data_IF_378314254539
#
_entry.id   IF_378314254539
#
_cell.length_a   1.000
_cell.length_b   1.000
_cell.length_c   1.000
_cell.angle_alpha   90.00
_cell.angle_beta   90.00
_cell.angle_gamma   90.00
#
_symmetry.space_group_name_H-M   'P 1'
#
loop_
_entity.id
_entity.type
_entity.pdbx_description
1 polymer ?
#
# COMPACT_ATOMS: atom_id res chain seq x y z
N UNK A 1 -32.96 -6.25 13.52
CA UNK A 1 -33.89 -5.01 13.70
C UNK A 1 -33.73 -3.38 13.37
N UNK A 2 -34.60 -2.74 12.41
CA UNK A 2 -34.22 -1.67 12.07
C UNK A 2 -35.40 -0.58 12.71
N UNK A 3 -35.28 -0.09 13.83
CA UNK A 3 -35.98 1.68 14.17
C UNK A 3 -35.86 2.42 13.87
N UNK A 4 -37.03 3.02 13.22
CA UNK A 4 -36.73 4.68 12.56
C UNK A 4 -35.70 5.31 14.01
N UNK A 5 -34.82 5.58 13.18
CA UNK A 5 -33.71 6.35 13.58
C UNK A 5 -32.62 5.66 14.11
N UNK A 6 -32.22 4.37 13.86
CA UNK A 6 -31.13 3.33 14.11
C UNK A 6 -29.97 3.24 13.36
N UNK A 7 -28.74 2.81 13.99
CA UNK A 7 -28.02 2.69 12.59
C UNK A 7 -28.12 1.21 11.75
N UNK A 8 -27.69 1.12 10.56
CA UNK A 8 -27.65 -0.25 9.84
C UNK A 8 -26.78 -0.92 10.60
N UNK A 9 -27.57 -2.23 10.32
CA UNK A 9 -27.44 -3.38 10.53
C UNK A 9 -26.34 -4.11 9.50
N UNK A 10 -25.56 -5.33 9.79
CA UNK A 10 -25.05 -6.58 8.83
C UNK A 10 -26.31 -6.87 8.66
N UNK A 11 -26.08 -7.42 7.29
CA UNK A 11 -27.20 -8.32 6.31
C UNK A 11 -26.32 -9.57 5.19
N UNK A 12 -25.81 -8.62 4.85
CA UNK A 12 -24.87 -9.44 3.73
C UNK A 12 -23.63 -9.10 3.40
N UNK A 13 -22.54 -9.73 3.21
CA UNK A 13 -21.17 -9.68 2.49
C UNK A 13 -20.86 -10.44 1.52
N UNK A 14 -19.64 -10.35 1.26
CA UNK A 14 -18.92 -10.76 0.29
C UNK A 14 -17.12 -10.79 -0.26
N UNK A 15 -16.79 -11.02 -1.42
CA UNK A 15 -16.14 -10.96 -2.45
C UNK A 15 -16.00 -11.65 -3.76
N UNK A 16 -16.41 -11.12 -4.60
CA UNK A 16 -16.71 -10.90 -6.17
C UNK A 16 -14.97 -10.65 -7.12
N UNK A 17 -15.06 -11.12 -7.71
CA UNK A 17 -14.55 -11.23 -9.16
C UNK A 17 -15.19 -11.04 -10.60
N UNK A 18 -16.04 -11.41 -10.77
CA UNK A 18 -17.20 -11.41 -11.35
C UNK A 18 -18.78 -10.93 -10.92
N UNK A 19 -19.21 -10.23 -11.52
CA UNK A 19 -20.58 -9.54 -10.98
C UNK A 19 -21.68 -9.70 -11.83
N UNK A 20 -21.28 -10.33 -12.98
CA UNK A 20 -22.54 -10.54 -14.00
C UNK A 20 -23.82 -11.25 -13.66
N UNK A 21 -23.40 -11.83 -13.00
CA UNK A 21 -24.95 -12.71 -12.38
C UNK A 21 -25.40 -12.38 -10.85
N UNK A 22 -24.72 -11.95 -9.99
CA UNK A 22 -24.89 -11.75 -8.37
C UNK A 22 -26.37 -11.10 -8.64
N UNK A 23 -27.09 -11.93 -7.21
CA UNK A 23 -28.44 -11.64 -6.97
C UNK A 23 -28.37 -11.84 -5.57
N UNK A 24 -29.06 -10.46 -4.84
CA UNK A 24 -28.93 -10.68 -3.87
C UNK A 24 -30.67 -10.59 -2.84
N UNK A 25 -30.88 -11.52 -2.81
CA UNK A 25 -32.51 -11.43 -1.98
C UNK A 25 -32.75 -10.37 -0.26
N UNK A 26 -33.21 -9.36 -0.51
CA UNK A 26 -33.75 -8.10 -0.02
C UNK A 26 -35.01 -8.55 0.79
N UNK A 27 -35.65 -8.03 1.72
CA UNK A 27 -36.75 -7.93 2.59
C UNK A 27 -37.21 -6.62 2.24
N UNK A 28 -38.66 -7.31 2.08
CA UNK A 28 -39.67 -5.98 2.11
C UNK A 28 -39.35 -5.37 3.49
N UNK A 29 -40.21 -3.88 3.19
CA UNK A 29 -40.29 -3.44 4.22
C UNK A 29 -39.24 -2.36 4.93
N UNK A 30 -37.90 -3.31 4.48
CA UNK A 30 -36.37 -2.82 5.24
C UNK A 30 -35.93 -1.52 4.08
N UNK A 31 -35.13 -0.77 4.61
CA UNK A 31 -33.98 0.17 3.98
C UNK A 31 -32.48 -0.20 4.37
N UNK A 32 -31.49 -0.21 3.22
CA UNK A 32 -30.80 -1.27 2.93
C UNK A 32 -29.59 -0.23 2.31
N UNK A 33 -28.02 -0.27 3.01
CA UNK A 33 -27.45 0.22 2.59
C UNK A 33 -26.19 -0.54 2.17
N UNK A 34 -25.88 -0.11 0.87
CA UNK A 34 -24.50 -1.08 0.35
C UNK A 34 -23.36 -0.52 0.49
N UNK A 35 -21.96 -0.79 0.89
CA UNK A 35 -21.15 -0.28 0.76
C UNK A 35 -20.04 -1.03 -0.44
N UNK A 36 -19.21 -0.73 -1.14
CA UNK A 36 -18.23 -1.57 -1.97
C UNK A 36 -16.60 -0.51 -2.07
N UNK A 37 -15.99 -1.70 -1.95
CA UNK A 37 -14.54 -1.26 -2.76
C UNK A 37 -14.49 -2.36 -3.78
N UNK A 38 -13.64 -1.54 -4.92
CA UNK A 38 -13.07 -2.67 -6.12
C UNK A 38 -11.64 -1.81 -5.98
N UNK A 39 -10.97 -3.06 -6.75
CA UNK A 39 -9.54 -2.86 -6.85
C UNK A 39 -9.09 -3.57 -8.32
N UNK A 40 -8.86 -2.48 -8.88
CA UNK A 40 -8.39 -2.76 -10.03
C UNK A 40 -7.05 -3.98 -10.16
N UNK A 41 -7.22 -4.85 -10.86
CA UNK A 41 -5.84 -6.11 -10.78
C UNK A 41 -5.77 -6.79 -9.22
N UNK A 42 -7.03 -6.52 -8.36
CA UNK A 42 -7.36 -6.83 -6.85
C UNK A 42 -6.25 -8.43 -6.45
N UNK A 43 -6.62 -9.37 -7.53
CA UNK A 43 -5.95 -10.59 -7.18
C UNK A 43 -5.00 -10.37 -7.24
N UNK A 44 -3.69 -9.86 -8.11
CA UNK A 44 -2.62 -10.18 -8.48
C UNK A 44 -1.93 -9.20 -7.27
N UNK A 45 -3.08 -8.05 -6.51
CA UNK A 45 -1.82 -7.05 -6.32
C UNK A 45 -1.94 -7.32 -4.77
N UNK A 46 -3.38 -8.24 -3.93
CA UNK A 46 -3.49 -8.01 -2.95
C UNK A 46 -2.27 -9.67 -2.44
N UNK A 47 -1.96 -9.32 -1.26
CA UNK A 47 -1.27 -10.85 -0.54
C UNK A 47 -3.12 -11.73 -0.74
N UNK A 48 -2.50 -12.76 -0.80
CA UNK A 48 -3.46 -14.23 -0.64
C UNK A 48 -2.56 -15.72 0.10
N UNK A 49 -3.72 -15.74 1.26
CA UNK A 49 -3.29 -16.82 2.06
C UNK A 49 -3.74 -18.06 1.92
N UNK A 50 -2.83 -18.69 0.81
CA UNK A 50 -3.22 -20.24 0.62
C UNK A 50 -4.02 -20.88 1.70
N UNK A 51 -3.13 -20.95 2.80
CA UNK A 51 -4.01 -21.73 3.83
C UNK A 51 -5.15 -21.63 4.28
N UNK A 52 -5.94 -20.25 4.16
CA UNK A 52 -7.13 -19.55 4.40
C UNK A 52 -8.03 -19.63 3.43
N UNK A 53 -7.33 -20.31 2.39
CA UNK A 53 -8.01 -19.37 0.68
C UNK A 53 -8.58 -18.09 0.36
N UNK A 54 -7.69 -17.49 1.43
CA UNK A 54 -8.46 -16.02 1.14
C UNK A 54 -7.62 -14.77 0.90
N UNK A 55 -8.48 -13.54 1.16
CA UNK A 55 -7.42 -12.44 0.66
C UNK A 55 -7.23 -11.46 1.92
N UNK A 56 -6.25 -10.94 1.84
CA UNK A 56 -5.70 -9.72 2.96
C UNK A 56 -6.72 -8.48 3.13
N UNK A 57 -6.49 -7.58 4.27
CA UNK A 57 -6.89 -6.09 4.10
C UNK A 57 -6.61 -5.51 2.32
N UNK A 58 -7.78 -5.08 1.56
CA UNK A 58 -9.01 -4.36 2.19
C UNK A 58 -9.73 -5.94 2.44
N UNK A 59 -9.49 -7.14 2.34
CA UNK A 59 -10.76 -7.97 2.10
C UNK A 59 -11.19 -8.38 3.16
N UNK A 60 -11.75 -7.73 4.30
CA UNK A 60 -12.08 -8.48 5.55
C UNK A 60 -12.90 -7.83 6.17
N UNK A 61 -13.77 -8.90 7.00
CA UNK A 61 -14.97 -8.63 7.41
C UNK A 61 -15.19 -8.91 8.91
N UNK A 62 -15.78 -7.83 9.81
CA UNK A 62 -16.07 -8.30 11.26
C UNK A 62 -17.47 -8.44 12.13
N UNK A 63 -17.72 -8.73 12.71
CA UNK A 63 -18.77 -9.09 13.02
C UNK A 63 -19.01 -7.97 14.88
N UNK A 64 -18.63 -7.87 15.12
CA UNK A 64 -18.40 -7.63 16.43
C UNK A 64 -17.01 -7.75 17.52
N UNK A 65 -17.26 -9.05 17.28
CA UNK A 65 -16.51 -9.77 18.20
C UNK A 65 -14.83 -10.56 17.25
N UNK A 66 -15.07 -11.10 16.03
CA UNK A 66 -14.19 -11.85 15.38
C UNK A 66 -14.36 -11.21 14.04
N UNK A 67 -13.22 -11.45 13.68
CA UNK A 67 -12.37 -10.93 12.00
C UNK A 67 -12.59 -12.33 11.24
N UNK A 68 -12.68 -12.12 9.64
CA UNK A 68 -12.96 -12.82 8.77
C UNK A 68 -12.09 -12.28 7.97
N UNK A 69 -11.45 -13.83 6.76
CA UNK A 69 -10.86 -13.55 6.20
C UNK A 69 -11.55 -13.65 4.42
N UNK A 70 -11.72 -12.90 3.75
CA UNK A 70 -12.69 -13.47 1.94
C UNK A 70 -12.19 -14.32 1.37
N UNK A 71 -12.54 -15.22 1.04
CA UNK A 71 -12.19 -15.60 0.11
C UNK A 71 -13.71 -15.03 -1.66
N UNK A 72 -13.43 -15.50 -2.70
CA UNK A 72 -13.79 -15.23 -4.14
C UNK A 72 -15.08 -16.22 -3.83
N UNK A 73 -16.13 -15.62 -3.75
CA UNK A 73 -17.28 -16.31 -3.87
C UNK A 73 -18.09 -16.00 -5.07
N UNK A 74 -19.33 -16.69 -5.47
CA UNK A 74 -20.24 -16.30 -6.84
C UNK A 74 -21.78 -16.41 -5.92
N UNK A 75 -21.88 -15.79 -4.39
CA UNK A 75 -22.90 -15.47 -3.69
C UNK A 75 -22.84 -14.91 -2.93
N UNK A 76 -23.68 -13.85 -2.12
CA UNK A 76 -23.56 -13.24 -1.09
C UNK A 76 -24.05 -13.90 -0.15
N UNK A 77 -22.93 -14.11 1.40
CA UNK A 77 -23.53 -14.72 2.55
C UNK A 77 -24.26 -13.73 3.43
N UNK A 78 -25.20 -14.56 3.36
CA UNK A 78 -26.22 -13.84 4.62
C UNK A 78 -26.17 -13.78 5.99
N UNK A 79 -25.57 -12.63 6.87
CA UNK A 79 -25.29 -13.23 8.49
C UNK A 79 -25.13 -11.75 8.71
N UNK A 80 -24.27 -11.67 9.84
CA UNK A 80 -24.17 -10.61 10.99
C UNK A 80 -22.70 -10.12 10.66
N UNK A 81 -21.73 -10.50 10.08
CA UNK A 81 -20.10 -9.73 9.69
C UNK A 81 -20.70 -8.85 8.80
N UNK A 82 -19.96 -7.62 8.47
CA UNK A 82 -19.50 -6.60 7.79
C UNK A 82 -18.05 -6.06 7.32
N UNK A 83 -18.47 -6.11 5.87
CA UNK A 83 -17.30 -5.78 5.33
C UNK A 83 -16.43 -4.49 6.03
N UNK A 84 -15.66 -4.83 6.52
CA UNK A 84 -14.75 -3.77 7.52
C UNK A 84 -13.67 -2.94 6.71
N UNK A 85 -13.39 -2.05 6.83
CA UNK A 85 -12.37 -1.00 6.50
C UNK A 85 -12.09 -0.53 4.49
N UNK A 86 -13.40 -1.29 4.44
CA UNK A 86 -13.91 -0.42 2.97
C UNK A 86 -13.65 0.52 2.57
N UNK A 87 -13.78 1.96 3.59
CA UNK A 87 -13.47 3.17 3.43
C UNK A 87 -11.88 3.28 3.57
N UNK A 88 -10.84 2.65 4.00
CA UNK A 88 -9.66 2.62 4.44
C UNK A 88 -8.52 2.30 3.29
N UNK A 89 -7.17 3.29 3.07
CA UNK A 89 -6.08 3.02 2.24
C UNK A 89 -5.43 1.64 2.39
N UNK A 90 -5.59 1.11 3.54
CA UNK A 90 -4.51 0.45 4.14
C UNK A 90 -5.00 -1.12 3.11
N UNK A 91 -3.89 -1.55 2.71
CA UNK A 91 -3.51 -3.12 2.09
C UNK A 91 -2.44 -3.81 2.04
N UNK A 92 -2.94 -4.90 1.94
CA UNK A 92 -1.07 -5.66 2.20
C UNK A 92 -0.66 -6.18 0.59
N UNK A 93 0.15 -6.00 -0.26
CA UNK A 93 0.56 -6.15 -0.84
C UNK A 93 1.45 -7.28 -1.20
N UNK A 94 0.77 -8.36 -2.42
CA UNK A 94 1.98 -9.55 -2.24
C UNK A 94 3.06 -8.96 -3.32
N UNK A 95 4.07 -8.05 -3.37
CA UNK A 95 4.93 -7.62 -4.09
C UNK A 95 6.35 -7.98 -3.05
N UNK A 96 5.84 -7.90 -1.15
CA UNK A 96 6.53 -7.74 -0.59
C UNK A 96 6.09 -8.27 0.54
N UNK A 97 4.89 -8.62 0.46
CA UNK A 97 3.82 -9.06 1.71
C UNK A 97 3.72 -8.19 2.91
N UNK A 98 3.99 -7.14 2.80
CA UNK A 98 4.00 -5.62 3.67
C UNK A 98 2.57 -5.11 3.23
N UNK A 99 2.34 -4.30 4.40
CA UNK A 99 0.89 -3.48 4.70
C UNK A 99 1.30 -2.17 4.19
N UNK A 100 1.03 -1.28 3.31
CA UNK A 100 0.71 -0.03 3.11
C UNK A 100 -0.01 0.74 3.19
N UNK A 101 -0.37 2.31 3.90
CA UNK A 101 -1.38 3.04 3.81
C UNK A 101 -1.70 3.86 2.77
N UNK A 102 -0.58 3.68 2.18
CA UNK A 102 -1.04 4.48 0.29
C UNK A 102 -0.37 3.03 -0.42
N UNK A 103 -0.91 2.25 -0.91
CA UNK A 103 -0.95 1.07 -1.83
C UNK A 103 -1.22 1.45 -3.06
N UNK A 104 0.12 0.97 -4.13
CA UNK A 104 0.23 1.11 -5.49
C UNK A 104 -1.02 0.74 -6.19
N UNK A 105 -2.29 0.87 -5.46
CA UNK A 105 -3.48 0.05 -6.05
C UNK A 105 -4.43 1.48 -7.46
N UNK A 106 -5.24 0.91 -8.05
CA UNK A 106 -6.00 1.73 -8.31
C UNK A 106 -7.47 1.29 -7.56
N UNK A 107 -7.83 2.00 -6.84
CA UNK A 107 -9.08 1.43 -5.69
C UNK A 107 -9.80 2.63 -6.14
N UNK A 108 -11.36 1.90 -5.92
CA UNK A 108 -12.80 2.64 -6.51
C UNK A 108 -13.59 2.40 -4.90
N UNK A 109 -14.69 3.36 -4.71
CA UNK A 109 -15.47 3.12 -3.44
C UNK A 109 -16.78 3.89 -3.76
N UNK A 110 -17.77 3.24 -3.49
CA UNK A 110 -19.07 3.69 -3.26
C UNK A 110 -20.02 3.22 -2.34
N UNK A 111 -21.40 3.80 -2.33
CA UNK A 111 -22.15 3.63 -1.07
C UNK A 111 -23.53 4.05 -1.91
N UNK A 112 -24.39 3.28 -1.50
CA UNK A 112 -26.01 3.65 -1.82
C UNK A 112 -26.29 3.32 -0.40
N UNK A 113 -27.21 4.50 -0.08
CA UNK A 113 -27.98 4.62 1.18
C UNK A 113 -29.13 4.56 1.20
N UNK A 114 -30.64 4.33 1.93
CA UNK A 114 -31.90 3.88 2.18
C UNK A 114 -32.66 3.49 0.86
N UNK A 115 -31.71 2.69 0.28
CA UNK A 115 -32.32 1.84 -0.35
C UNK A 115 -33.40 1.06 -0.35
N UNK A 116 -34.55 1.12 -0.96
CA UNK A 116 -35.85 0.49 -0.80
C UNK A 116 -36.27 -0.70 -1.51
N UNK A 117 -35.78 -1.88 -1.22
CA UNK A 117 -36.07 -3.03 -2.58
C UNK A 117 -37.85 -2.84 -3.21
N UNK A 118 -37.82 -3.30 -4.25
CA UNK A 118 -39.44 -3.34 -5.40
C UNK A 118 -38.98 -4.58 -5.94
N UNK A 119 -39.48 -5.56 -6.40
CA UNK A 119 -39.84 -6.68 -7.40
C UNK A 119 -39.21 -6.13 -8.99
N UNK A 120 -38.28 -7.08 -9.16
CA UNK A 120 -37.56 -6.90 -10.07
C UNK A 120 -36.65 -5.67 -10.46
N UNK A 121 -36.13 -4.73 -9.61
CA UNK A 121 -35.80 -3.55 -9.64
C UNK A 121 -33.86 -4.27 -9.16
N UNK A 122 -32.90 -3.15 -9.28
CA UNK A 122 -31.51 -3.07 -9.50
C UNK A 122 -30.83 -2.42 -8.53
N UNK A 123 -29.89 -1.85 -7.44
CA UNK A 123 -29.52 -1.42 -6.91
C UNK A 123 -28.27 -1.02 -7.61
N UNK A 124 -28.01 0.61 -8.04
CA UNK A 124 -26.63 0.63 -8.40
C UNK A 124 -25.70 1.65 -7.50
N UNK A 125 -24.54 1.15 -7.63
CA UNK A 125 -23.65 2.02 -6.42
C UNK A 125 -22.88 2.93 -7.29
N UNK A 126 -22.84 4.14 -6.82
CA UNK A 126 -21.87 4.55 -7.75
C UNK A 126 -20.37 4.66 -7.61
N UNK A 127 -19.47 3.87 -8.21
CA UNK A 127 -17.85 4.17 -7.60
C UNK A 127 -17.23 5.06 -8.22
N UNK A 128 -16.59 5.81 -6.97
CA UNK A 128 -15.67 6.85 -7.23
C UNK A 128 -14.36 6.37 -6.78
N UNK A 129 -13.41 6.67 -7.94
CA UNK A 129 -12.05 6.50 -7.66
C UNK A 129 -11.37 7.57 -6.72
N UNK A 130 -10.46 6.37 -5.43
CA UNK A 130 -9.84 6.60 -3.89
C UNK A 130 -8.56 6.83 -4.22
N UNK A 131 -8.05 7.08 -5.75
CA UNK A 131 -6.88 7.00 -5.83
C UNK A 131 -6.14 8.35 -6.47
N UNK A 132 -5.03 8.49 -6.29
CA UNK A 132 -4.37 9.87 -7.24
C UNK A 132 -2.86 8.75 -8.14
N UNK A 133 -2.59 10.07 -8.99
CA UNK A 133 -1.34 9.08 -9.59
C UNK A 133 -0.40 10.59 -9.40
N UNK A 134 0.64 9.33 -9.32
CA UNK A 134 2.38 10.35 -9.15
C UNK A 134 2.93 10.13 -10.22
N UNK A 135 3.69 10.86 -11.27
CA UNK A 135 4.63 10.58 -12.15
C UNK A 135 5.88 11.15 -11.90
N UNK A 136 6.88 10.85 -11.84
CA UNK A 136 8.01 11.59 -11.50
C UNK A 136 9.24 11.59 -12.96
N UNK A 137 9.56 12.25 -13.11
CA UNK A 137 10.74 13.02 -14.58
C UNK A 137 12.15 13.01 -14.22
N UNK A 138 13.08 12.33 -14.24
CA UNK A 138 14.87 12.49 -13.92
C UNK A 138 15.09 13.25 -15.33
N UNK A 139 15.80 14.59 -14.68
CA UNK A 139 16.78 15.28 -15.81
C UNK A 139 18.00 14.98 -15.11
N UNK A 140 18.83 15.08 -16.25
CA UNK A 140 20.31 14.92 -15.71
C UNK A 140 20.72 13.64 -14.97
N UNK A 141 19.94 12.30 -15.04
CA UNK A 141 20.41 11.02 -14.40
C UNK A 141 21.20 10.73 -15.20
N UNK A 142 22.10 10.60 -15.35
CA UNK A 142 24.14 10.28 -15.73
C UNK A 142 23.87 8.93 -15.80
N UNK A 143 24.10 8.06 -14.31
CA UNK A 143 24.47 6.61 -13.91
C UNK A 143 23.12 5.89 -12.82
N UNK A 144 23.15 4.78 -12.66
CA UNK A 144 22.44 4.31 -11.67
C UNK A 144 21.34 4.65 -11.15
N UNK A 145 20.30 4.94 -10.22
CA UNK A 145 19.54 4.90 -10.30
C UNK A 145 18.68 5.84 -9.11
N UNK A 146 17.64 6.81 -9.97
CA UNK A 146 16.63 7.61 -8.07
C UNK A 146 16.37 6.53 -7.80
N UNK A 147 15.88 6.74 -6.80
CA UNK A 147 15.05 5.81 -5.60
C UNK A 147 13.58 6.93 -4.70
N UNK A 148 12.58 6.92 -4.62
CA UNK A 148 11.66 7.35 -4.72
C UNK A 148 10.83 7.18 -4.31
N UNK A 149 10.74 7.82 -2.57
CA UNK A 149 9.59 7.11 -1.60
C UNK A 149 8.54 7.95 -1.22
N UNK A 150 7.20 7.84 -1.44
CA UNK A 150 6.29 8.10 -1.07
C UNK A 150 6.09 8.08 0.36
N UNK A 151 5.84 8.68 1.69
CA UNK A 151 5.32 8.13 3.27
C UNK A 151 4.15 6.99 2.89
N UNK A 152 4.70 6.06 3.56
CA UNK A 152 3.93 4.57 3.70
C UNK A 152 3.14 4.13 2.37
N UNK A 153 3.97 4.06 1.46
CA UNK A 153 3.95 4.06 0.15
C UNK A 153 4.65 2.60 -0.66
N UNK A 154 4.59 1.83 -1.32
CA UNK A 154 5.91 1.36 -2.11
C UNK A 154 6.98 2.19 -3.01
N UNK A 155 8.06 2.08 -2.90
CA UNK A 155 9.08 2.70 -3.16
C UNK A 155 8.50 2.90 -5.16
N UNK A 156 9.33 4.15 -5.57
CA UNK A 156 9.19 3.97 -7.12
C UNK A 156 10.89 3.49 -7.19
N UNK A 157 11.34 3.03 -8.50
CA UNK A 157 12.60 3.53 -9.24
C UNK A 157 12.73 4.09 -10.39
N UNK A 158 13.55 5.12 -10.68
CA UNK A 158 13.81 5.10 -12.13
C UNK A 158 15.58 4.74 -12.48
N UNK A 159 15.54 3.52 -13.03
CA UNK A 159 16.80 3.51 -13.27
C UNK A 159 17.44 3.93 -14.86
N UNK A 160 19.08 4.45 -14.76
CA UNK A 160 19.41 4.79 -15.94
C UNK A 160 19.22 3.78 -16.93
N UNK A 161 19.20 4.02 -18.17
CA UNK A 161 19.11 5.57 -18.86
C UNK A 161 17.09 5.90 -19.00
N UNK A 162 16.32 5.04 -18.11
CA UNK A 162 15.13 5.32 -17.99
C UNK A 162 14.80 7.19 -17.38
N UNK A 163 14.27 8.14 -17.44
CA UNK A 163 13.51 9.62 -17.60
C UNK A 163 12.38 9.27 -16.34
N UNK A 164 11.44 8.61 -16.58
CA UNK A 164 10.28 8.85 -15.55
C UNK A 164 9.56 6.99 -15.27
N UNK A 165 8.78 7.51 -14.21
CA UNK A 165 8.05 6.76 -13.61
C UNK A 165 7.03 6.66 -13.29
N UNK A 166 5.78 6.12 -13.07
CA UNK A 166 4.30 6.94 -12.82
C UNK A 166 3.51 5.56 -11.88
N UNK A 167 2.96 5.94 -10.82
CA UNK A 167 2.16 4.89 -10.15
C UNK A 167 0.76 5.82 -10.02
N UNK A 168 -0.30 4.89 -9.75
CA UNK A 168 -1.41 4.99 -9.45
C UNK A 168 -1.17 4.33 -7.51
N UNK A 169 -1.63 5.27 -6.83
CA UNK A 169 -1.75 4.99 -5.62
C UNK A 169 -3.23 5.36 -4.92
N UNK A 170 -3.76 4.60 -4.16
CA UNK A 170 -4.80 4.85 -2.96
C UNK A 170 -4.30 5.86 -1.47
N UNK A 171 -5.87 6.55 -1.22
CA UNK A 171 -5.69 7.31 -0.43
C UNK A 171 -5.16 6.95 1.13
N UNK A 172 -4.50 7.54 1.86
CA UNK A 172 -4.38 6.30 2.95
C UNK A 172 -6.40 6.51 4.01
N UNK A 173 -6.73 7.49 3.67
CA UNK A 173 -7.94 7.99 4.58
C UNK A 173 -7.99 7.72 5.74
N UNK A 174 -7.33 8.01 6.51
CA UNK A 174 -7.60 8.17 8.10
C UNK A 174 -7.74 9.62 8.44
N UNK A 175 -8.66 9.24 10.00
CA UNK A 175 -8.96 10.32 10.76
C UNK A 175 -8.48 11.04 11.00
N UNK A 176 -9.23 12.37 10.78
CA UNK A 176 -10.61 12.64 10.76
C UNK A 176 -11.16 12.92 9.06
N UNK A 177 -9.66 12.82 8.40
CA UNK A 177 -10.51 12.88 6.81
C UNK A 177 -11.14 11.53 6.34
N UNK A 178 -11.17 10.27 7.19
CA UNK A 178 -11.90 9.08 7.39
C UNK A 178 -13.37 9.37 6.91
N UNK A 179 -13.85 9.50 5.64
CA UNK A 179 -15.13 9.43 5.51
C UNK A 179 -15.50 10.46 4.06
N UNK A 180 -14.30 10.92 3.43
CA UNK A 180 -14.81 11.87 2.52
C UNK A 180 -14.01 11.55 1.54
N UNK A 181 -13.32 10.78 1.72
CA UNK A 181 -12.23 10.03 0.08
C UNK A 181 -12.76 10.29 -1.16
N UNK A 182 -14.36 9.73 -1.20
CA UNK A 182 -14.86 10.03 -2.51
C UNK A 182 -15.01 11.73 -3.13
N UNK A 183 -15.36 12.72 -2.14
CA UNK A 183 -15.18 14.10 -2.54
C UNK A 183 -14.50 14.12 -3.75
N UNK A 184 -15.06 15.27 -4.78
CA UNK A 184 -13.64 15.30 -5.77
C UNK A 184 -12.79 16.05 -5.25
N UNK A 185 -13.12 17.44 -4.51
CA UNK A 185 -11.92 18.16 -3.44
C UNK A 185 -11.17 17.31 -2.60
N UNK A 186 -11.25 16.04 -2.70
CA UNK A 186 -10.41 15.04 -1.41
C UNK A 186 -8.82 15.29 -1.72
N UNK A 187 -8.15 15.86 -0.89
CA UNK A 187 -7.15 15.40 -0.95
C UNK A 187 -5.95 15.03 -0.04
N UNK A 188 -4.77 14.65 -0.01
CA UNK A 188 -3.73 14.31 0.92
C UNK A 188 -2.26 14.89 0.53
N UNK A 189 -1.86 15.28 1.82
CA UNK A 189 -0.21 15.87 1.98
C UNK A 189 0.38 14.81 2.21
N UNK A 190 1.62 14.30 1.45
CA UNK A 190 2.45 12.86 1.31
C UNK A 190 3.84 13.34 1.50
N UNK A 191 4.34 13.24 2.75
CA UNK A 191 6.00 13.62 1.89
C UNK A 191 6.65 12.59 0.88
N UNK A 192 7.17 13.13 0.46
CA UNK A 192 7.82 12.36 -1.22
C UNK A 192 9.42 12.41 -0.29
N UNK A 193 10.81 11.81 -0.53
CA UNK A 193 11.84 11.35 -0.17
C UNK A 193 12.47 11.15 -1.53
N UNK A 194 13.53 11.51 -2.02
CA UNK A 194 14.10 11.14 -3.08
C UNK A 194 15.77 11.56 -3.19
N UNK A 195 17.00 10.06 -3.58
CA UNK A 195 17.72 10.23 -3.45
C UNK A 195 18.35 9.37 -4.79
N UNK A 196 19.54 9.16 -5.34
CA UNK A 196 20.57 9.06 -6.17
C UNK A 196 21.26 8.14 -5.57
N UNK A 197 21.34 6.71 -6.28
CA UNK A 197 22.17 5.56 -5.90
C UNK A 197 23.06 5.54 -7.06
N UNK A 198 24.29 5.87 -6.79
CA UNK A 198 25.04 5.78 -8.42
C UNK A 198 25.82 4.50 -8.30
N UNK A 199 26.52 4.23 -9.58
CA UNK A 199 26.90 3.51 -10.30
C UNK A 199 27.87 2.65 -9.12
N UNK A 200 28.18 3.20 -8.52
CA UNK A 200 29.31 3.02 -7.68
C UNK A 200 28.77 2.30 -6.49
N UNK A 201 27.67 2.31 -6.06
CA UNK A 201 26.39 2.22 -4.71
C UNK A 201 26.58 3.22 -4.08
N UNK A 202 27.52 4.65 -4.01
CA UNK A 202 27.37 5.91 -3.48
C UNK A 202 25.29 6.30 -3.09
N UNK A 203 25.23 6.21 -2.52
CA UNK A 203 23.78 7.14 -1.97
C UNK A 203 23.71 8.59 -1.73
N UNK A 204 23.31 9.68 -2.56
CA UNK A 204 23.11 10.69 -2.60
C UNK A 204 21.51 11.20 -2.13
N UNK A 205 21.40 11.98 -1.03
CA UNK A 205 20.11 12.20 -0.78
C UNK A 205 19.96 13.57 -1.42
N UNK A 206 18.59 13.98 -2.01
CA UNK A 206 18.52 15.20 -3.15
C UNK A 206 17.37 15.57 -2.16
N UNK A 207 15.95 14.97 -2.16
CA UNK A 207 15.21 16.19 -1.32
C UNK A 207 14.36 15.29 -0.64
N UNK A 208 13.49 15.66 0.31
CA UNK A 208 12.31 15.63 0.96
C UNK A 208 11.19 16.77 1.19
N UNK A 209 10.14 16.44 0.54
CA UNK A 209 9.40 17.48 0.36
C UNK A 209 8.10 16.90 0.07
N UNK A 210 7.27 17.89 1.24
CA UNK A 210 5.77 17.55 1.36
C UNK A 210 4.88 18.10 0.28
N UNK A 211 3.86 16.94 -0.17
CA UNK A 211 3.53 17.09 -1.96
C UNK A 211 2.13 16.84 -1.65
N UNK A 212 1.31 17.54 -1.70
CA UNK A 212 -0.23 17.25 -1.97
C UNK A 212 -0.76 16.76 -3.30
N UNK A 213 -1.41 15.62 -2.84
CA UNK A 213 -2.01 14.63 -3.95
C UNK A 213 -3.41 15.11 -3.90
N UNK A 214 -4.16 15.56 -5.48
CA UNK A 214 -5.31 15.23 -5.15
C UNK A 214 -6.27 14.46 -5.98
N UNK A 215 -7.36 13.95 -5.37
CA UNK A 215 -8.74 12.63 -5.94
C UNK A 215 -8.34 12.99 -7.71
N UNK A 216 -8.14 11.79 -7.91
CA UNK A 216 -8.38 11.61 -9.34
C UNK A 216 -7.62 12.17 -10.38
N UNK A 217 -5.84 12.71 -10.09
CA UNK A 217 -5.50 13.25 -10.70
C UNK A 217 -3.91 12.67 -10.92
N UNK A 218 -3.37 13.20 -11.71
CA UNK A 218 -2.15 12.63 -12.12
C UNK A 218 -1.08 14.23 -11.76
N UNK A 219 -0.32 13.92 -10.41
CA UNK A 219 0.64 14.88 -9.84
C UNK A 219 2.03 14.78 -11.00
N UNK A 220 2.48 15.47 -11.40
CA UNK A 220 4.09 15.31 -12.09
C UNK A 220 5.34 15.99 -11.44
N UNK A 221 6.34 15.81 -10.94
CA UNK A 221 6.98 15.78 -10.34
C UNK A 221 8.43 15.75 -10.92
N UNK A 222 8.96 17.07 -11.43
CA UNK A 222 9.98 17.08 -11.98
C UNK A 222 11.82 17.39 -10.93
N UNK A 223 12.15 15.95 -11.38
CA UNK A 223 13.68 16.26 -10.05
C UNK A 223 14.81 16.47 -10.97
N UNK A 224 15.61 17.07 -10.75
CA UNK A 224 16.74 17.77 -11.64
C UNK A 224 17.55 17.27 -10.57
N UNK A 225 18.46 16.29 -11.13
CA UNK A 225 19.45 15.58 -10.52
C UNK A 225 20.86 16.40 -11.14
N UNK A 226 21.56 16.96 -9.61
CA UNK A 226 22.54 17.65 -9.93
C UNK A 226 23.68 16.78 -8.84
N UNK A 227 24.76 16.34 -9.53
CA UNK A 227 25.71 15.99 -8.76
C UNK A 227 26.57 16.72 -8.12
N UNK A 228 26.83 16.93 -6.59
CA UNK A 228 26.93 17.97 -6.03
C UNK A 228 28.93 17.35 -5.12
N UNK A 229 28.93 15.87 -5.73
CA UNK A 229 29.68 15.59 -4.97
C UNK A 229 31.00 15.79 -5.11
N UNK A 230 31.99 15.52 -4.44
CA UNK A 230 33.25 15.60 -4.78
C UNK A 230 34.49 14.54 -5.00
N UNK A 231 34.94 14.14 -5.48
CA UNK A 231 35.78 12.54 -6.02
C UNK A 231 36.85 12.64 -5.12
N UNK A 232 37.19 12.01 -3.92
CA UNK A 232 38.76 11.85 -3.12
C UNK A 232 39.02 10.96 -3.30
N UNK A 233 40.79 10.86 -3.50
CA UNK A 233 41.60 9.39 -3.74
C UNK A 233 41.83 8.78 -2.01
N UNK A 234 41.35 7.66 -2.40
CA UNK A 234 41.84 6.82 -1.21
C UNK A 234 43.01 6.41 -1.13
N UNK A 235 43.82 6.70 -0.09
CA UNK A 235 45.51 5.99 -0.19
C UNK A 235 45.36 5.48 1.17
N UNK A 236 45.71 3.79 1.05
CA UNK A 236 45.80 2.93 1.95
C UNK A 236 47.16 2.76 2.20
N UNK A 237 47.97 2.79 3.01
CA UNK A 237 49.61 2.72 3.33
C UNK A 237 49.32 1.63 4.28
N UNK A 238 50.38 0.63 4.28
CA UNK A 238 50.79 -0.35 5.19
C UNK A 238 51.87 0.16 5.82
N UNK A 239 52.16 -0.69 7.38
CA UNK A 239 53.58 -0.27 7.70
C UNK A 239 54.04 -0.93 6.63
N UNK A 240 55.68 -0.40 6.33
CA UNK A 240 56.57 -0.89 5.82
C UNK A 240 57.89 -1.93 6.71
N UNK A 241 57.58 -0.92 7.84
CA UNK A 241 58.59 -1.55 8.88
C UNK A 241 58.35 -3.61 9.03
N UNK A 242 59.29 -4.21 9.10
CA UNK A 242 59.07 -5.38 9.22
C UNK A 242 58.55 -5.90 10.77
N UNK A 243 57.57 -7.11 11.36
CA UNK A 243 56.98 -7.25 12.51
C UNK A 243 58.45 -7.01 13.57
N UNK A 244 58.27 -6.11 14.45
CA UNK A 244 59.05 -6.57 15.55
C UNK A 244 59.54 -8.28 15.96
N UNK A 245 60.27 -8.08 16.65
CA UNK A 245 60.41 -9.57 17.43
C UNK A 245 59.37 -9.72 18.74
N UNK A 246 58.34 -10.58 18.64
CA UNK A 246 57.53 -10.09 19.86
C UNK A 246 58.16 -10.70 20.83
N UNK A 247 58.85 -11.33 21.01
CA UNK A 247 59.31 -12.45 22.10
C UNK A 247 59.00 -13.96 21.68
N UNK A 248 59.31 -14.96 22.39
CA UNK A 248 58.70 -16.21 22.69
C UNK A 248 57.98 -16.15 23.50
N UNK A 249 56.48 -16.86 23.21
CA UNK A 249 56.31 -17.33 24.83
C UNK A 249 56.43 -18.81 24.91
N UNK A 250 56.82 -19.23 26.04
CA UNK A 250 56.77 -20.81 26.05
C UNK A 250 55.51 -21.41 26.78
N UNK A 251 54.97 -21.81 26.25
CA UNK A 251 54.29 -22.91 26.60
C UNK A 251 53.87 -24.21 27.41
N UNK A 252 54.14 -24.28 28.44
CA UNK A 252 54.52 -25.47 29.56
C UNK A 252 53.14 -26.53 29.18
N UNK A 253 53.33 -27.78 29.10
CA UNK A 253 52.08 -28.30 29.00
C UNK A 253 52.64 -29.58 29.98
N UNK A 254 53.11 -29.35 30.99
CA UNK A 254 53.49 -30.58 31.70
C UNK A 254 52.96 -30.89 32.96
N UNK A 255 52.10 -29.11 33.34
CA UNK A 255 50.90 -29.65 34.11
C UNK A 255 49.53 -29.50 33.56
N UNK A 256 49.44 -30.52 32.88
CA UNK A 256 47.87 -31.46 32.74
C UNK A 256 47.84 -32.07 33.91
N UNK A 257 47.54 -31.88 34.85
CA UNK A 257 46.94 -32.78 35.88
C UNK A 257 45.70 -33.10 35.73
N UNK A 258 45.88 -34.25 34.86
CA UNK A 258 44.55 -34.74 34.48
C UNK A 258 43.50 -35.29 36.45
N UNK A 259 42.82 -34.79 36.47
CA UNK A 259 42.15 -34.80 37.44
C UNK A 259 40.14 -35.06 37.50
#
# INVERSE_FOLDING_TARGET
MPSTGGEYKPYAYGLFDDISSLKIKLLEGYKYKFSCTMLTDGKNKITYYQHDNAYSVPFHAYNGSDGLLLSISTSFVIGSYKCDYLDKGNSNLTIDSKSYAHPNIDRYYGETIDYTPADNSSVSINMKRVSFGAKIIAEGLTEGKLNITLDKAPSMIIPYPSTEVQGIFTFENSYPSGMTWTQDTYTETIPISISWTKADGAVVPLVTQDITFTRNMLTTITVKVKDSSLSNGLSVSQESAEMGNGGSVVIDTSNSTDT
#
